data_IF_337018611762
#
_entry.id   IF_337018611762
#
_cell.length_a   1.000
_cell.length_b   1.000
_cell.length_c   1.000
_cell.angle_alpha   90.00
_cell.angle_beta   90.00
_cell.angle_gamma   90.00
#
_symmetry.space_group_name_H-M   'P 1'
#
loop_
_entity.id
_entity.type
_entity.pdbx_description
1 polymer ?
#
# COMPACT_ATOMS: atom_id res chain seq x y z
N UNK A 1 -80.24 30.81 12.13
CA UNK A 1 -81.11 29.70 12.17
C UNK A 1 -80.03 28.38 11.87
N UNK A 2 -79.93 27.63 13.31
CA UNK A 2 -80.56 26.24 13.69
C UNK A 2 -80.06 25.41 12.75
N UNK A 3 -79.54 24.15 12.52
CA UNK A 3 -80.14 22.65 12.08
C UNK A 3 -78.68 21.86 12.57
N UNK A 4 -77.98 21.25 13.23
CA UNK A 4 -78.36 20.11 13.76
C UNK A 4 -76.85 18.70 12.66
N UNK A 5 -76.38 18.30 13.82
CA UNK A 5 -75.37 17.20 13.69
C UNK A 5 -76.77 15.83 14.06
N UNK A 6 -76.20 14.48 12.65
CA UNK A 6 -75.85 14.19 13.93
C UNK A 6 -74.41 12.77 13.49
N UNK A 7 -73.80 12.24 14.54
CA UNK A 7 -72.67 11.43 14.80
C UNK A 7 -73.42 9.55 13.76
N UNK A 8 -72.42 9.46 13.34
CA UNK A 8 -72.12 8.21 13.25
C UNK A 8 -71.17 6.86 14.05
N UNK A 9 -71.27 6.63 14.76
CA UNK A 9 -70.03 5.61 15.68
C UNK A 9 -70.23 4.48 14.96
N UNK A 10 -69.03 3.88 14.21
CA UNK A 10 -68.70 2.21 13.57
C UNK A 10 -67.69 2.34 14.52
N UNK A 11 -67.78 1.50 15.38
CA UNK A 11 -66.78 0.52 16.49
C UNK A 11 -66.46 -0.84 15.45
N UNK A 12 -65.43 -0.73 14.93
CA UNK A 12 -64.80 -1.96 14.62
C UNK A 12 -64.00 -2.44 15.87
N UNK A 13 -63.91 -3.36 16.39
CA UNK A 13 -63.62 -4.41 17.49
C UNK A 13 -62.75 -5.33 16.44
N UNK A 14 -61.60 -5.19 16.10
CA UNK A 14 -59.77 -6.11 16.34
C UNK A 14 -59.94 -6.64 17.32
N UNK A 15 -60.44 -8.12 17.21
CA UNK A 15 -59.90 -8.62 17.69
C UNK A 15 -58.48 -9.43 17.39
N UNK A 16 -57.70 -9.12 18.12
CA UNK A 16 -56.22 -9.96 18.10
C UNK A 16 -55.37 -10.72 18.35
N UNK A 17 -56.20 -12.09 18.12
CA UNK A 17 -55.59 -13.44 18.95
C UNK A 17 -54.05 -13.52 18.88
N UNK A 18 -53.50 -12.73 20.13
CA UNK A 18 -51.68 -13.18 20.09
C UNK A 18 -51.33 -14.64 20.16
N UNK A 19 -50.91 -15.17 19.38
CA UNK A 19 -49.99 -16.29 19.83
C UNK A 19 -48.58 -15.70 18.93
N UNK A 20 -47.87 -15.07 20.39
CA UNK A 20 -46.58 -15.24 20.31
C UNK A 20 -45.90 -16.06 20.20
N UNK A 21 -45.49 -16.76 18.88
CA UNK A 21 -44.14 -17.91 18.87
C UNK A 21 -43.12 -17.01 18.99
N UNK A 22 -42.58 -17.61 20.15
CA UNK A 22 -40.98 -17.01 20.63
C UNK A 22 -40.21 -17.42 19.63
N UNK A 23 -39.65 -16.46 18.23
CA UNK A 23 -38.57 -17.05 17.74
C UNK A 23 -37.38 -16.86 18.56
N UNK A 24 -36.70 -18.00 18.55
CA UNK A 24 -35.33 -18.19 19.10
C UNK A 24 -34.36 -17.25 18.05
N UNK A 25 -33.73 -16.56 18.65
CA UNK A 25 -33.07 -15.54 18.41
C UNK A 25 -31.85 -16.61 18.17
N UNK A 26 -30.92 -16.60 16.71
CA UNK A 26 -29.92 -17.27 16.47
C UNK A 26 -29.10 -16.93 17.40
N UNK A 27 -28.30 -17.46 18.60
CA UNK A 27 -27.12 -17.28 19.38
C UNK A 27 -26.16 -16.81 18.36
N UNK A 28 -25.67 -15.36 19.03
CA UNK A 28 -24.65 -15.13 18.03
C UNK A 28 -23.35 -16.25 18.45
N UNK A 29 -22.98 -16.39 17.47
CA UNK A 29 -21.74 -17.20 17.39
C UNK A 29 -20.94 -16.39 17.80
N UNK A 30 -19.73 -16.87 18.82
CA UNK A 30 -18.30 -16.71 19.03
C UNK A 30 -17.78 -16.36 17.97
N UNK A 31 -16.54 -15.44 17.94
CA UNK A 31 -15.98 -15.34 16.78
C UNK A 31 -15.03 -16.59 17.37
N UNK A 32 -14.35 -17.58 16.01
CA UNK A 32 -13.42 -18.11 15.88
C UNK A 32 -12.20 -17.97 16.94
N UNK A 33 -11.83 -18.86 17.70
CA UNK A 33 -10.94 -18.45 18.78
C UNK A 33 -9.53 -19.14 18.62
N UNK A 34 -9.62 -19.25 17.22
CA UNK A 34 -8.16 -19.64 16.27
C UNK A 34 -8.33 -18.83 15.11
N UNK A 35 -8.13 -17.33 15.76
CA UNK A 35 -7.55 -16.37 14.09
C UNK A 35 -6.07 -16.80 14.98
N UNK A 36 -5.19 -17.37 14.25
CA UNK A 36 -3.61 -17.11 14.28
C UNK A 36 -3.32 -15.46 14.65
N UNK A 37 -2.40 -15.15 15.33
CA UNK A 37 -2.05 -13.81 15.66
C UNK A 37 -1.18 -13.62 14.87
N UNK A 38 -1.61 -12.84 13.59
CA UNK A 38 -1.25 -12.09 12.41
C UNK A 38 0.01 -11.03 12.91
N UNK A 39 0.99 -11.27 13.39
CA UNK A 39 2.35 -10.13 13.64
C UNK A 39 1.62 -8.84 12.99
N UNK A 40 1.51 -7.68 13.84
CA UNK A 40 1.04 -6.57 12.35
C UNK A 40 2.29 -5.86 11.47
N UNK A 41 1.60 -5.57 10.60
CA UNK A 41 2.71 -5.27 9.49
C UNK A 41 3.23 -3.81 10.01
N UNK A 42 4.86 -3.53 9.19
CA UNK A 42 5.35 -2.09 9.72
C UNK A 42 4.42 -1.12 8.84
N UNK A 43 4.96 -0.02 9.73
CA UNK A 43 4.21 1.30 9.42
C UNK A 43 3.96 1.50 7.81
N UNK A 44 4.69 1.55 6.94
CA UNK A 44 5.07 2.11 5.88
C UNK A 44 4.05 0.48 5.48
N UNK A 45 3.56 -0.40 5.92
CA UNK A 45 2.77 -1.27 5.10
C UNK A 45 0.90 -1.33 5.25
N UNK A 46 0.74 -0.25 6.03
CA UNK A 46 -0.22 0.28 6.85
C UNK A 46 -0.98 0.42 5.24
N UNK A 47 -2.32 0.01 5.00
CA UNK A 47 -2.95 0.64 3.74
C UNK A 47 -2.52 0.01 2.60
N UNK A 48 -1.49 -0.65 2.39
CA UNK A 48 -0.80 -0.94 1.22
C UNK A 48 -2.00 -1.86 0.17
N UNK A 49 -2.84 -2.81 0.48
CA UNK A 49 -3.65 -3.16 0.02
C UNK A 49 -4.62 -2.48 -0.83
N UNK A 50 -4.75 -1.46 -0.48
CA UNK A 50 -5.73 -0.45 -1.27
C UNK A 50 -4.25 0.75 -2.33
N UNK A 51 -3.41 0.96 -1.67
CA UNK A 51 -1.84 1.55 -2.61
C UNK A 51 -1.93 0.46 -3.90
N UNK A 52 -1.60 -0.21 -3.52
CA UNK A 52 -1.03 -1.98 -4.79
C UNK A 52 -2.49 -1.64 -5.71
N UNK A 53 -3.36 -1.39 -5.46
CA UNK A 53 -4.53 -1.80 -6.58
C UNK A 53 -4.50 -0.19 -7.21
N UNK A 54 -3.62 0.49 -6.26
CA UNK A 54 -3.71 2.31 -7.45
C UNK A 54 -2.65 2.39 -8.24
N UNK A 55 -1.64 1.38 -7.71
CA UNK A 55 -0.20 1.95 -8.51
C UNK A 55 -0.08 0.62 -9.14
N UNK A 56 -0.11 -0.80 -9.12
CA UNK A 56 0.30 -1.80 -9.64
C UNK A 56 -0.49 -2.25 -11.08
N UNK A 57 0.40 -2.47 -12.19
CA UNK A 57 -0.34 -2.49 -13.05
C UNK A 57 -0.62 -1.61 -14.25
N UNK A 58 -0.05 -0.48 -13.83
CA UNK A 58 0.07 0.70 -14.30
C UNK A 58 1.79 1.43 -14.75
N UNK A 59 1.82 1.88 -15.82
CA UNK A 59 3.22 2.60 -16.17
C UNK A 59 2.99 4.08 -17.49
N UNK A 60 1.92 4.53 -16.81
CA UNK A 60 1.51 5.72 -17.43
C UNK A 60 3.36 5.98 -18.27
N UNK A 61 2.97 6.87 -19.75
CA UNK A 61 4.07 7.82 -20.07
C UNK A 61 5.73 7.02 -19.84
N UNK A 62 6.03 5.23 -19.67
CA UNK A 62 6.79 5.11 -19.06
C UNK A 62 6.79 3.62 -19.93
N UNK A 63 8.19 3.23 -20.66
CA UNK A 63 8.30 2.00 -21.20
C UNK A 63 9.57 1.48 -20.00
N UNK A 64 9.02 -0.21 -19.42
CA UNK A 64 9.56 -0.19 -17.98
C UNK A 64 10.24 -1.47 -18.73
N UNK A 65 11.29 -2.26 -18.98
CA UNK A 65 12.01 -3.53 -19.00
C UNK A 65 12.26 -3.82 -17.53
N UNK A 66 12.28 -4.89 -16.92
CA UNK A 66 13.01 -5.42 -15.73
C UNK A 66 12.96 -7.07 -16.36
N UNK A 67 14.13 -7.30 -15.64
CA UNK A 67 14.73 -8.93 -16.04
C UNK A 67 15.38 -9.15 -14.80
N UNK A 68 14.99 -10.51 -14.27
CA UNK A 68 15.52 -11.52 -13.23
C UNK A 68 15.84 -12.36 -13.27
N UNK A 69 16.82 -12.88 -13.00
CA UNK A 69 17.28 -14.01 -13.08
C UNK A 69 18.16 -14.42 -11.57
N UNK A 70 18.10 -16.04 -11.55
CA UNK A 70 18.53 -16.78 -9.86
C UNK A 70 19.62 -17.46 -10.50
N UNK A 71 21.17 -17.51 -10.01
CA UNK A 71 21.90 -18.26 -10.55
C UNK A 71 21.63 -19.47 -9.31
N UNK A 72 22.26 -20.82 -10.19
CA UNK A 72 22.02 -21.82 -9.11
C UNK A 72 23.09 -21.92 -7.85
N UNK A 73 24.00 -21.01 -7.93
CA UNK A 73 24.51 -20.20 -6.49
C UNK A 73 23.84 -19.53 -5.08
N UNK A 74 22.34 -19.97 -5.88
CA UNK A 74 21.19 -18.69 -5.06
C UNK A 74 21.48 -17.25 -5.07
N UNK A 75 22.69 -16.74 -6.04
CA UNK A 75 22.37 -15.18 -6.07
C UNK A 75 21.29 -14.58 -7.08
N UNK A 76 20.92 -13.85 -6.90
CA UNK A 76 19.56 -12.89 -7.79
C UNK A 76 20.49 -12.09 -8.34
N UNK A 77 20.34 -11.84 -9.40
CA UNK A 77 20.36 -10.54 -10.42
C UNK A 77 18.98 -10.05 -10.99
N UNK A 78 19.03 -8.93 -10.48
CA UNK A 78 17.60 -8.04 -11.37
C UNK A 78 18.38 -6.62 -11.60
N UNK A 79 17.48 -6.67 -13.53
CA UNK A 79 18.16 -5.56 -14.16
C UNK A 79 17.16 -4.68 -14.58
N UNK A 80 16.96 -3.22 -14.28
CA UNK A 80 15.58 -2.53 -14.87
C UNK A 80 15.98 -1.76 -15.51
N UNK A 81 15.47 -1.21 -16.70
CA UNK A 81 15.47 0.22 -17.37
C UNK A 81 13.85 0.72 -17.96
N UNK A 82 14.00 2.15 -17.45
CA UNK A 82 12.91 2.51 -17.59
C UNK A 82 12.83 4.05 -18.60
N UNK A 83 12.60 4.18 -19.47
CA UNK A 83 11.92 5.32 -20.16
C UNK A 83 11.24 6.32 -20.07
N UNK A 84 10.85 7.31 -19.58
CA UNK A 84 9.93 8.66 -20.08
C UNK A 84 9.59 8.80 -21.46
N UNK A 85 8.60 8.47 -21.61
CA UNK A 85 7.96 8.83 -23.03
C UNK A 85 7.80 10.90 -23.26
N UNK A 86 7.68 10.88 -22.58
CA UNK A 86 7.25 12.79 -22.30
C UNK A 86 8.68 13.31 -22.06
N UNK A 87 9.51 12.97 -21.61
CA UNK A 87 11.03 13.58 -21.01
C UNK A 87 11.88 13.04 -22.33
N UNK A 88 12.05 11.54 -22.56
CA UNK A 88 12.73 11.02 -23.53
C UNK A 88 13.76 10.47 -22.41
N UNK A 89 13.76 10.94 -20.95
CA UNK A 89 14.75 10.74 -20.02
C UNK A 89 15.06 8.62 -19.67
N UNK A 90 15.93 8.68 -19.80
CA UNK A 90 16.53 7.00 -19.79
C UNK A 90 17.06 6.95 -18.13
N UNK A 91 16.40 5.51 -17.34
CA UNK A 91 17.16 5.24 -16.36
C UNK A 91 17.40 3.55 -16.38
N UNK A 92 17.90 3.34 -15.50
CA UNK A 92 18.41 1.74 -15.64
C UNK A 92 18.91 1.47 -14.27
N UNK A 93 18.71 0.23 -13.53
CA UNK A 93 19.43 -0.18 -12.57
C UNK A 93 20.14 -1.44 -12.31
N UNK A 94 20.94 -1.94 -11.82
CA UNK A 94 21.70 -3.29 -11.66
C UNK A 94 21.55 -3.75 -10.19
N UNK A 95 20.77 -4.07 -9.92
CA UNK A 95 20.49 -5.19 -8.45
C UNK A 95 21.32 -6.90 -8.59
N UNK A 96 21.71 -6.78 -7.57
CA UNK A 96 22.64 -7.78 -7.21
C UNK A 96 22.50 -8.59 -5.73
N UNK A 97 21.25 -9.68 -5.54
CA UNK A 97 20.92 -9.96 -3.80
C UNK A 97 21.65 -11.47 -3.98
N UNK A 98 22.41 -11.35 -2.39
CA UNK A 98 22.78 -12.77 -2.03
C UNK A 98 22.65 -12.94 -0.85
N UNK A 99 21.59 -14.63 -0.43
CA UNK A 99 21.29 -14.64 0.86
C UNK A 99 21.95 -15.72 1.24
N UNK A 100 22.68 -15.52 2.42
CA UNK A 100 23.29 -16.59 3.53
C UNK A 100 22.55 -17.26 4.38
N UNK A 101 21.81 -17.95 4.00
CA UNK A 101 21.03 -18.93 4.83
C UNK A 101 21.28 -19.58 6.42
N UNK A 102 22.24 -19.41 6.17
CA UNK A 102 23.04 -20.61 7.74
C UNK A 102 23.48 -18.94 8.52
N UNK A 103 23.68 -17.54 8.42
CA UNK A 103 23.78 -16.57 8.96
C UNK A 103 22.82 -15.54 8.82
N UNK A 104 21.83 -15.88 8.10
CA UNK A 104 20.51 -15.25 8.29
C UNK A 104 20.95 -13.42 7.55
N UNK A 105 21.99 -13.42 6.85
CA UNK A 105 22.64 -12.44 6.28
C UNK A 105 21.59 -12.21 4.48
N UNK A 106 21.39 -11.05 4.18
CA UNK A 106 21.46 -10.64 3.31
C UNK A 106 21.86 -9.80 2.69
N UNK A 107 22.87 -9.51 1.29
CA UNK A 107 23.59 -8.70 0.96
C UNK A 107 23.07 -8.37 -0.56
N UNK A 108 22.22 -6.71 -0.55
CA UNK A 108 21.77 -6.26 -1.52
C UNK A 108 22.86 -5.30 -2.09
N UNK A 109 23.03 -5.53 -3.04
CA UNK A 109 23.91 -4.12 -4.04
C UNK A 109 23.19 -3.71 -5.20
N UNK A 110 22.89 -2.52 -5.45
CA UNK A 110 22.28 -1.88 -6.35
C UNK A 110 23.00 -0.83 -7.09
N UNK A 111 23.11 -0.84 -8.43
CA UNK A 111 23.92 0.45 -8.97
C UNK A 111 23.14 0.86 -10.18
N UNK A 112 23.29 2.62 -10.00
CA UNK A 112 21.74 3.59 -10.85
C UNK A 112 22.37 4.13 -11.87
N UNK A 113 21.83 3.66 -12.92
CA UNK A 113 22.45 4.76 -14.01
C UNK A 113 22.69 6.45 -13.63
N UNK A 114 22.31 6.57 -12.55
CA UNK A 114 22.35 7.70 -11.77
C UNK A 114 23.74 8.12 -11.12
N UNK A 115 24.90 7.03 -11.32
CA UNK A 115 25.78 6.41 -10.78
C UNK A 115 25.81 6.86 -9.28
N UNK A 116 24.89 6.29 -8.73
CA UNK A 116 24.37 5.71 -7.30
C UNK A 116 24.71 4.50 -6.82
N UNK A 117 25.67 4.28 -6.37
CA UNK A 117 25.88 2.59 -5.57
C UNK A 117 25.72 2.76 -4.26
N UNK A 118 24.68 1.63 -3.91
CA UNK A 118 23.70 1.31 -2.56
C UNK A 118 24.19 0.35 -2.24
N UNK A 119 24.54 0.13 -1.08
CA UNK A 119 24.76 -1.39 -0.82
C UNK A 119 23.88 -1.76 0.71
N UNK A 120 23.49 -2.71 0.64
CA UNK A 120 22.12 -3.15 1.89
C UNK A 120 22.81 -4.15 2.72
N UNK A 121 23.23 -4.71 3.75
CA UNK A 121 23.49 -5.59 4.82
C UNK A 121 22.42 -6.01 5.69
N UNK A 122 21.61 -7.06 5.41
CA UNK A 122 20.72 -6.95 6.53
C UNK A 122 20.50 -8.33 6.84
N UNK A 123 20.23 -8.30 8.78
CA UNK A 123 20.29 -9.64 9.82
C UNK A 123 18.89 -10.07 10.28
N UNK A 124 18.47 -11.06 9.89
CA UNK A 124 17.38 -11.39 10.46
C UNK A 124 16.94 -12.45 11.19
N UNK A 125 16.75 -12.18 12.60
CA UNK A 125 15.99 -13.67 13.84
C UNK A 125 17.73 -14.51 14.31
N UNK A 126 19.06 -13.60 14.03
CA UNK A 126 20.19 -14.07 14.25
C UNK A 126 20.62 -14.04 15.96
N UNK A 127 20.56 -12.79 16.33
CA UNK A 127 20.27 -12.23 17.29
C UNK A 127 19.30 -12.72 18.73
N UNK A 128 18.10 -12.08 18.48
CA UNK A 128 16.69 -12.44 18.81
C UNK A 128 15.33 -12.62 18.46
N UNK A 129 14.92 -13.64 17.96
CA UNK A 129 13.50 -14.06 17.46
C UNK A 129 12.44 -12.67 16.99
N UNK A 130 12.69 -12.42 16.17
CA UNK A 130 11.37 -11.31 15.71
C UNK A 130 12.74 -9.75 14.94
N UNK A 131 13.71 -9.74 15.66
CA UNK A 131 14.87 -8.53 15.37
C UNK A 131 15.11 -8.70 14.09
N UNK A 132 15.33 -7.94 13.48
CA UNK A 132 16.52 -7.51 11.88
C UNK A 132 16.82 -6.38 12.63
N UNK A 133 18.06 -6.12 11.94
CA UNK A 133 19.18 -5.56 11.66
C UNK A 133 19.56 -5.35 10.09
N UNK A 134 19.63 -4.00 9.70
CA UNK A 134 20.13 -3.58 8.46
C UNK A 134 21.07 -1.95 8.15
N UNK A 135 22.36 -2.69 7.85
CA UNK A 135 23.04 -1.48 6.90
C UNK A 135 23.00 -0.72 5.87
N UNK A 136 22.69 0.50 5.27
CA UNK A 136 22.37 0.61 4.22
C UNK A 136 23.05 1.96 3.99
N UNK A 137 24.34 1.70 3.10
CA UNK A 137 25.37 2.78 2.28
C UNK A 137 24.74 3.04 1.00
N UNK A 138 25.09 4.48 1.22
CA UNK A 138 24.96 4.87 -0.47
C UNK A 138 26.48 5.78 -0.72
N UNK A 139 26.77 5.69 -2.16
CA UNK A 139 27.99 6.43 -2.47
C UNK A 139 27.55 6.98 -3.94
N UNK A 140 27.51 8.16 -3.79
CA UNK A 140 27.66 8.87 -5.66
C UNK A 140 29.54 9.33 -5.53
N UNK A 141 30.26 8.45 -6.52
CA UNK A 141 31.20 8.56 -7.00
C UNK A 141 31.44 10.29 -7.64
N UNK A 142 30.11 10.57 -8.65
CA UNK A 142 30.29 12.24 -9.23
C UNK A 142 30.82 13.29 -7.95
N UNK A 143 29.71 13.23 -7.39
CA UNK A 143 29.50 14.20 -5.92
C UNK A 143 30.61 13.89 -4.80
N UNK A 144 31.21 12.90 -4.51
CA UNK A 144 31.89 12.40 -3.19
C UNK A 144 30.55 11.84 -2.04
N UNK A 145 29.40 12.25 -2.75
CA UNK A 145 28.86 11.85 -1.20
C UNK A 145 28.37 10.26 -0.96
N UNK A 146 28.41 10.68 0.25
CA UNK A 146 28.05 9.79 0.53
C UNK A 146 27.01 9.58 2.23
N UNK A 147 26.25 8.82 2.08
CA UNK A 147 25.45 8.09 3.12
C UNK A 147 25.45 6.84 3.80
N UNK A 148 25.02 6.95 5.21
CA UNK A 148 25.02 5.80 6.42
C UNK A 148 23.38 5.31 6.85
N UNK A 149 22.73 4.43 7.04
CA UNK A 149 21.12 4.52 7.31
C UNK A 149 21.71 2.88 8.00
N UNK A 150 21.09 3.30 9.54
CA UNK A 150 20.97 1.78 10.33
C UNK A 150 19.38 1.68 10.72
N UNK A 151 19.17 0.53 10.05
CA UNK A 151 17.96 0.16 10.15
C UNK A 151 17.62 -0.54 11.29
N UNK A 152 16.94 -1.24 12.26
CA UNK A 152 16.38 -1.74 13.21
C UNK A 152 14.76 -2.19 13.20
N UNK A 153 14.30 -3.34 13.24
CA UNK A 153 13.27 -3.38 12.90
C UNK A 153 13.00 -4.62 14.07
N UNK A 154 12.09 -4.78 15.09
CA UNK A 154 11.28 -5.79 16.43
C UNK A 154 10.06 -5.96 15.67
N UNK A 155 10.07 -7.46 15.35
CA UNK A 155 8.43 -7.79 14.90
C UNK A 155 8.12 -9.03 16.33
N UNK A 156 7.12 -9.08 16.90
CA UNK A 156 6.17 -9.88 17.87
C UNK A 156 4.92 -9.56 17.62
N UNK A 157 3.95 -10.65 18.44
CA UNK A 157 3.36 -10.62 18.29
C UNK A 157 2.02 -9.83 18.64
N UNK A 158 1.13 -8.89 18.26
CA UNK A 158 0.38 -7.72 18.38
C UNK A 158 1.50 -6.21 18.57
N UNK A 159 2.86 -6.42 18.18
CA UNK A 159 3.66 -5.26 17.85
C UNK A 159 4.78 -5.16 17.02
N UNK A 160 5.08 -4.31 16.13
CA UNK A 160 5.97 -4.57 15.19
C UNK A 160 6.58 -2.85 15.50
N UNK A 161 7.96 -2.69 15.77
CA UNK A 161 8.99 -1.59 15.85
C UNK A 161 9.97 -1.17 15.12
N UNK A 162 9.78 -0.53 14.60
CA UNK A 162 11.07 0.31 13.71
C UNK A 162 12.12 1.37 13.83
N UNK A 163 12.82 1.65 14.16
CA UNK A 163 14.21 2.51 14.29
C UNK A 163 15.24 2.36 13.18
N UNK A 164 15.36 3.91 12.43
CA UNK A 164 16.19 4.01 11.87
C UNK A 164 16.60 5.50 12.26
N UNK A 165 18.30 5.07 11.69
CA UNK A 165 19.14 6.61 11.76
C UNK A 165 19.98 6.47 10.50
N UNK A 166 19.35 7.58 10.32
CA UNK A 166 19.83 7.72 9.21
C UNK A 166 21.18 9.16 9.17
N UNK A 167 22.51 9.10 9.13
CA UNK A 167 23.94 9.28 9.63
C UNK A 167 23.70 10.40 7.91
N UNK A 168 23.94 11.64 8.04
CA UNK A 168 23.79 12.88 7.43
C UNK A 168 24.57 13.83 7.79
N UNK A 169 26.10 14.33 7.07
CA UNK A 169 26.81 14.86 7.01
C UNK A 169 26.45 16.19 7.66
N UNK A 170 25.03 16.59 7.79
CA UNK A 170 24.56 17.81 8.48
C UNK A 170 23.95 17.66 10.25
N UNK A 171 24.09 16.33 10.55
CA UNK A 171 23.95 15.57 11.95
C UNK A 171 22.77 14.65 11.38
N UNK A 172 22.77 13.58 12.51
CA UNK A 172 22.06 12.43 12.13
C UNK A 172 20.39 12.85 12.44
N UNK A 173 19.71 11.68 11.76
CA UNK A 173 18.25 12.42 11.72
C UNK A 173 17.36 10.47 12.02
N UNK A 174 16.62 10.39 13.01
CA UNK A 174 16.17 9.02 13.71
C UNK A 174 14.58 9.34 13.65
N UNK A 175 14.43 7.88 12.49
CA UNK A 175 12.94 7.94 12.38
C UNK A 175 12.45 6.34 13.53
N UNK A 176 11.17 6.82 13.72
CA UNK A 176 10.78 5.98 15.02
C UNK A 176 9.31 5.37 14.13
N UNK A 177 9.23 4.22 13.79
CA UNK A 177 7.64 3.40 13.99
C UNK A 177 7.20 2.52 14.81
N UNK A 178 6.13 2.97 15.09
CA UNK A 178 5.25 1.30 15.97
C UNK A 178 4.33 1.26 15.66
N UNK A 179 3.91 -0.15 15.85
CA UNK A 179 1.91 -0.60 15.00
C UNK A 179 2.43 -1.42 16.09
N UNK A 180 0.80 -1.35 16.60
CA UNK A 180 0.28 -2.46 17.50
C UNK A 180 -1.44 -3.21 16.92
N UNK A 181 -1.23 -3.99 16.81
CA UNK A 181 -2.47 -5.16 16.49
C UNK A 181 -2.82 -5.60 17.40
N UNK A 182 -4.27 -5.64 17.28
CA UNK A 182 -5.52 -6.62 18.34
C UNK A 182 -6.50 -6.74 17.72
N UNK A 183 -6.93 -8.12 17.29
CA UNK A 183 -8.22 -8.39 16.80
C UNK A 183 -8.74 -7.57 15.65
N UNK A 184 -7.70 -7.44 14.81
CA UNK A 184 -7.96 -6.90 13.90
C UNK A 184 -7.45 -5.33 13.46
N UNK A 185 -7.59 -5.04 14.73
CA UNK A 185 -7.36 -3.16 14.88
C UNK A 185 -5.78 -2.89 14.94
N UNK A 186 -5.78 -2.02 14.51
CA UNK A 186 -4.34 -1.74 13.96
C UNK A 186 -3.67 0.13 14.21
N UNK A 187 -2.83 0.24 14.97
CA UNK A 187 -2.60 1.83 15.18
C UNK A 187 -1.04 1.63 15.49
N UNK A 188 -0.55 2.72 14.58
CA UNK A 188 0.09 3.29 14.26
C UNK A 188 0.47 4.19 14.11
N UNK A 189 1.78 5.03 14.58
CA UNK A 189 2.88 5.79 15.12
C UNK A 189 3.70 5.99 14.24
N UNK A 190 4.67 6.98 14.01
CA UNK A 190 5.83 7.56 13.21
C UNK A 190 6.54 8.77 13.39
N UNK A 191 7.16 8.62 13.69
CA UNK A 191 7.88 10.04 13.77
C UNK A 191 9.57 10.13 13.27
N UNK A 192 9.70 11.18 12.90
CA UNK A 192 11.30 11.67 12.04
C UNK A 192 11.81 12.76 13.37
N UNK A 193 13.22 12.61 14.19
CA UNK A 193 13.79 13.77 14.61
C UNK A 193 15.15 14.23 13.92
N UNK A 194 15.09 15.14 13.52
CA UNK A 194 16.04 16.29 13.06
C UNK A 194 17.30 16.52 14.02
N UNK A 195 18.32 15.85 14.22
CA UNK A 195 18.78 16.05 15.52
C UNK A 195 19.62 17.64 15.66
N UNK A 196 20.09 17.91 14.10
CA UNK A 196 21.14 18.97 14.14
C UNK A 196 20.19 20.45 13.98
N UNK A 197 18.70 20.01 13.72
CA UNK A 197 17.93 21.51 13.98
C UNK A 197 17.03 21.03 15.26
N UNK A 198 17.47 20.21 16.69
CA UNK A 198 16.55 19.51 17.36
C UNK A 198 14.66 19.86 17.04
N UNK A 199 14.53 19.38 15.93
CA UNK A 199 13.02 19.57 15.51
C UNK A 199 12.28 18.33 15.48
N UNK A 200 11.18 18.04 15.75
CA UNK A 200 10.32 16.96 14.96
C UNK A 200 10.32 17.35 13.46
N UNK A 201 10.86 16.75 12.86
CA UNK A 201 10.25 16.61 11.09
C UNK A 201 9.14 16.10 10.44
N UNK A 202 8.87 15.09 11.28
CA UNK A 202 7.59 14.57 11.28
C UNK A 202 6.56 13.84 11.86
N UNK A 203 5.56 13.50 12.48
CA UNK A 203 4.93 13.25 13.04
C UNK A 203 3.15 12.90 12.45
N UNK A 204 3.23 11.26 12.35
CA UNK A 204 2.18 10.65 11.41
C UNK A 204 1.40 8.99 12.69
N UNK A 205 -0.26 9.64 12.43
CA UNK A 205 -0.48 8.68 13.23
C UNK A 205 -1.52 7.91 12.01
N UNK A 206 -1.28 6.73 12.34
CA UNK A 206 -2.46 5.86 11.38
C UNK A 206 -3.27 4.63 12.28
N UNK A 207 -4.39 4.70 11.87
CA UNK A 207 -5.28 3.69 12.62
C UNK A 207 -6.29 3.15 11.39
N UNK A 208 -5.91 1.59 11.77
CA UNK A 208 -6.31 0.45 10.69
C UNK A 208 -7.08 -0.19 11.10
N UNK A 209 -8.01 -1.08 10.10
CA UNK A 209 -9.49 -2.37 10.75
C UNK A 209 -9.35 -3.35 9.66
N UNK A 210 -8.70 -3.99 9.97
CA UNK A 210 -8.63 -5.94 9.24
C UNK A 210 -9.52 -6.99 9.62
N UNK A 211 -10.42 -7.18 8.61
CA UNK A 211 -11.55 -8.17 9.27
C UNK A 211 -11.53 -9.24 7.40
N UNK A 212 -10.74 -10.42 7.55
CA UNK A 212 -10.89 -11.19 5.78
C UNK A 212 -10.90 -10.58 4.87
N UNK A 213 -11.14 -9.80 3.98
CA UNK A 213 -11.20 -9.29 2.80
C UNK A 213 -11.59 -8.20 3.05
N UNK A 214 -11.78 -7.18 4.10
CA UNK A 214 -12.29 -6.05 4.25
C UNK A 214 -10.57 -5.21 5.16
N UNK A 215 -10.38 -3.91 4.24
CA UNK A 215 -9.50 -3.30 5.16
C UNK A 215 -9.53 -2.10 5.28
N UNK A 216 -10.12 -1.11 6.55
CA UNK A 216 -9.98 0.67 6.28
C UNK A 216 -8.29 0.67 6.87
N UNK A 217 -8.26 1.89 6.33
CA UNK A 217 -6.86 2.52 6.84
C UNK A 217 -7.05 3.88 7.03
N UNK A 218 -7.04 4.82 7.67
CA UNK A 218 -7.13 5.82 8.06
C UNK A 218 -5.50 6.50 8.63
N UNK A 219 -5.22 7.98 8.39
CA UNK A 219 -3.83 8.23 8.77
C UNK A 219 -3.72 9.92 8.67
N UNK A 220 -2.89 10.18 10.35
CA UNK A 220 -3.10 11.98 10.04
C UNK A 220 -1.36 12.18 9.56
N UNK A 221 -0.92 12.84 8.76
CA UNK A 221 0.21 13.09 8.96
C UNK A 221 0.45 15.26 9.11
N UNK A 222 1.34 14.97 10.13
CA UNK A 222 1.62 16.29 10.52
C UNK A 222 0.71 17.06 10.68
N UNK A 223 -0.56 16.57 11.42
CA UNK A 223 -1.79 17.27 11.89
C UNK A 223 -2.59 18.35 10.51
N UNK A 224 -1.95 17.61 9.48
CA UNK A 224 -2.51 18.70 8.18
C UNK A 224 -2.86 18.09 7.21
N UNK A 225 -2.25 16.93 6.86
CA UNK A 225 -2.56 15.98 6.18
C UNK A 225 -4.15 14.68 6.78
N UNK A 226 -4.73 14.51 6.03
CA UNK A 226 -5.97 13.45 6.60
C UNK A 226 -5.90 12.39 5.27
N UNK A 227 -5.49 11.55 5.61
CA UNK A 227 -6.16 10.30 4.67
C UNK A 227 -6.82 8.98 5.08
N UNK A 228 -7.39 8.57 4.38
CA UNK A 228 -8.37 7.23 3.92
C UNK A 228 -8.52 6.36 3.10
N UNK A 229 -8.05 5.17 3.15
CA UNK A 229 -8.65 4.30 2.38
C UNK A 229 -9.12 2.94 2.75
N UNK A 230 -10.35 2.69 1.70
CA UNK A 230 -11.10 1.25 2.33
C UNK A 230 -10.28 0.15 1.15
N UNK A 231 -10.36 -0.76 1.42
CA UNK A 231 -10.03 -1.88 0.56
C UNK A 231 -11.13 -3.01 0.54
N UNK A 232 -10.95 -3.91 -0.35
CA UNK A 232 -12.06 -4.84 -0.19
C UNK A 232 -12.35 -5.59 -1.24
N UNK A 233 -11.75 -7.10 -1.14
CA UNK A 233 -11.69 -8.05 -1.84
C UNK A 233 -13.15 -8.69 -2.18
N UNK A 234 -13.66 -8.02 -3.47
CA UNK A 234 -15.14 -8.34 -3.55
C UNK A 234 -15.78 -10.42 -3.66
N UNK A 235 -14.86 -10.54 -4.87
CA UNK A 235 -14.25 -11.94 -4.58
C UNK A 235 -12.98 -12.49 -5.22
N UNK A 236 -12.60 -13.82 -5.62
CA UNK A 236 -11.47 -14.08 -5.91
C UNK A 236 -10.71 -13.26 -7.25
N UNK A 237 -11.77 -13.06 -7.74
CA UNK A 237 -11.42 -12.39 -9.13
C UNK A 237 -11.76 -10.61 -9.27
N UNK A 238 -12.45 -9.83 -8.35
CA UNK A 238 -12.49 -8.76 -8.49
C UNK A 238 -12.06 -7.97 -6.63
N UNK A 239 -11.18 -7.23 -7.02
CA UNK A 239 -10.78 -6.09 -5.53
C UNK A 239 -10.94 -4.73 -6.30
N UNK A 240 -11.26 -4.27 -5.02
CA UNK A 240 -11.82 -2.94 -5.08
C UNK A 240 -10.72 -2.10 -4.39
N UNK A 241 -10.68 -0.84 -4.32
CA UNK A 241 -10.17 0.17 -3.10
C UNK A 241 -10.80 1.76 -3.37
N UNK A 242 -11.04 2.32 -2.70
CA UNK A 242 -10.74 3.58 -2.72
C UNK A 242 -10.00 4.33 -1.89
N UNK A 243 -9.84 5.94 -2.35
CA UNK A 243 -8.75 6.53 -1.26
C UNK A 243 -9.02 8.02 -0.96
N UNK A 244 -9.21 8.60 -0.59
CA UNK A 244 -9.41 9.94 -0.13
C UNK A 244 -8.30 10.78 0.53
N UNK A 245 -7.76 11.40 0.21
CA UNK A 245 -6.41 12.38 1.17
C UNK A 245 -7.39 14.00 0.75
N UNK A 246 -7.20 14.83 1.71
CA UNK A 246 -7.52 16.05 2.07
C UNK A 246 -6.66 16.93 2.85
N UNK A 247 -6.27 18.14 2.48
CA UNK A 247 -5.33 18.83 3.10
C UNK A 247 -5.69 19.87 3.98
N UNK A 248 -5.89 20.00 5.55
CA UNK A 248 -6.47 21.30 6.21
C UNK A 248 -5.92 22.31 5.70
N UNK A 249 -6.49 23.28 5.51
CA UNK A 249 -6.83 24.70 5.40
C UNK A 249 -6.35 25.03 3.82
N UNK A 250 -6.58 23.82 3.06
CA UNK A 250 -6.44 24.33 1.36
C UNK A 250 -7.96 23.31 1.16
N UNK A 251 -8.25 23.73 -0.19
CA UNK A 251 -9.89 22.64 -0.64
C UNK A 251 -9.23 21.39 -1.61
N UNK A 252 -8.30 21.23 -1.11
CA UNK A 252 -7.26 20.24 -2.07
C UNK A 252 -7.50 18.86 -1.46
N UNK A 253 -9.06 18.39 -2.49
CA UNK A 253 -9.14 17.02 -1.75
C UNK A 253 -9.12 16.10 -3.11
N UNK A 254 -8.16 15.35 -2.98
CA UNK A 254 -7.45 13.91 -3.79
C UNK A 254 -8.53 13.04 -3.70
N UNK A 255 -9.59 12.27 -4.15
CA UNK A 255 -10.54 11.14 -4.35
C UNK A 255 -10.14 10.28 -5.08
N UNK A 256 -9.99 8.99 -5.32
CA UNK A 256 -10.15 8.35 -6.21
C UNK A 256 -10.51 6.73 -5.93
N UNK A 257 -11.16 6.15 -6.87
CA UNK A 257 -11.80 4.52 -6.86
C UNK A 257 -11.05 4.03 -8.25
N UNK A 258 -10.57 2.79 -7.46
CA UNK A 258 -9.93 2.15 -8.52
C UNK A 258 -10.50 0.50 -8.15
N UNK A 259 -10.16 -0.68 -8.56
CA UNK A 259 -10.55 -2.05 -9.44
C UNK A 259 -9.33 -2.69 -10.12
N UNK A 260 -9.26 -4.09 -9.25
CA UNK A 260 -8.34 -5.03 -10.75
C UNK A 260 -9.99 -6.31 -10.35
N UNK A 261 -9.44 -6.77 -11.76
CA UNK A 261 -10.35 -7.40 -12.07
C UNK A 261 -9.87 -8.69 -12.68
N UNK A 262 -9.42 -10.18 -12.25
CA UNK A 262 -8.71 -11.42 -12.85
C UNK A 262 -9.47 -11.96 -13.75
N UNK A 263 -8.97 -11.55 -14.91
CA UNK A 263 -9.74 -12.41 -16.37
C UNK A 263 -9.50 -14.25 -16.21
N UNK A 264 -8.16 -14.42 -16.29
CA UNK A 264 -7.98 -15.40 -15.83
C UNK A 264 -6.68 -16.07 -15.44
N UNK A 265 -5.92 -16.52 -15.11
CA UNK A 265 -4.57 -17.37 -14.08
C UNK A 265 -3.58 -16.13 -14.77
N UNK A 266 -3.65 -16.31 -16.30
CA UNK A 266 -2.85 -15.12 -16.96
C UNK A 266 -2.70 -13.33 -17.28
N UNK A 267 -4.17 -13.42 -17.22
CA UNK A 267 -4.54 -11.84 -17.61
C UNK A 267 -5.59 -11.04 -16.59
N UNK A 268 -5.01 -10.34 -16.26
CA UNK A 268 -5.44 -8.91 -15.68
C UNK A 268 -5.88 -7.73 -15.99
N UNK A 269 -6.99 -6.80 -15.69
CA UNK A 269 -7.49 -5.91 -15.86
C UNK A 269 -7.24 -4.81 -14.72
N UNK A 270 -6.71 -3.30 -14.92
CA UNK A 270 -6.78 -2.95 -13.39
C UNK A 270 -7.74 -1.22 -13.95
N UNK A 271 -8.41 -1.27 -13.23
CA UNK A 271 -9.10 0.47 -13.80
C UNK A 271 -8.61 1.61 -12.56
N UNK A 272 -8.92 2.52 -13.17
CA UNK A 272 -8.87 4.14 -11.24
C UNK A 272 -9.16 4.98 -12.56
N UNK A 273 -10.11 6.20 -11.37
CA UNK A 273 -10.03 6.77 -12.08
C UNK A 273 -10.32 7.98 -10.46
N UNK A 274 -10.11 9.23 -10.85
CA UNK A 274 -9.84 10.00 -9.77
C UNK A 274 -10.70 11.97 -9.84
N UNK A 275 -10.85 12.32 -8.96
CA UNK A 275 -11.41 13.52 -9.16
C UNK A 275 -10.99 14.61 -10.24
N UNK A 276 -9.84 14.36 -10.55
CA UNK A 276 -9.29 15.09 -11.28
C UNK A 276 -9.51 14.79 -13.10
N UNK A 277 -11.19 13.83 -13.08
CA UNK A 277 -11.16 13.55 -14.43
C UNK A 277 -10.10 12.31 -15.05
N UNK A 278 -9.32 11.83 -14.49
CA UNK A 278 -7.89 11.30 -15.27
C UNK A 278 -8.61 9.54 -14.90
N UNK A 279 -8.79 9.13 -15.94
CA UNK A 279 -9.09 7.30 -16.25
C UNK A 279 -7.68 6.86 -16.87
N UNK A 280 -7.45 5.79 -15.38
CA UNK A 280 -6.33 4.98 -16.15
C UNK A 280 -6.74 3.89 -15.90
N UNK A 281 -6.18 2.95 -16.80
CA UNK A 281 -6.61 1.64 -17.49
C UNK A 281 -5.06 0.76 -17.72
N UNK A 282 -5.14 -0.88 -16.92
CA UNK A 282 -4.05 -1.15 -17.48
C UNK A 282 -4.32 -2.44 -17.72
N UNK A 283 -3.94 -3.24 -18.73
CA UNK A 283 -3.90 -4.29 -18.92
C UNK A 283 -2.57 -5.53 -18.33
N UNK A 284 -2.30 -6.49 -17.65
CA UNK A 284 -1.31 -7.00 -17.31
C UNK A 284 -1.80 -8.64 -17.95
N UNK A 285 -0.59 -9.18 -19.21
CA UNK A 285 -0.38 -10.47 -19.46
C UNK A 285 0.76 -11.44 -19.19
N UNK A 286 0.68 -12.54 -18.39
CA UNK A 286 1.65 -13.47 -18.71
C UNK A 286 1.16 -14.02 -20.11
N UNK A 287 2.40 -13.83 -20.83
CA UNK A 287 2.87 -14.81 -22.12
C UNK A 287 2.91 -15.72 -22.55
N UNK A 288 3.64 -16.06 -20.98
CA UNK A 288 4.48 -17.35 -20.77
C UNK A 288 5.20 -17.65 -19.38
N UNK A 289 5.38 -18.82 -18.86
CA UNK A 289 6.00 -18.47 -17.23
C UNK A 289 6.99 -18.08 -17.55
N UNK A 290 7.29 -16.55 -16.19
CA UNK A 290 8.34 -15.82 -16.70
C UNK A 290 8.08 -14.75 -17.50
N UNK A 291 7.18 -14.49 -18.08
CA UNK A 291 7.41 -13.40 -19.01
C UNK A 291 5.89 -12.45 -18.71
N UNK A 292 6.10 -11.54 -18.30
CA UNK A 292 4.93 -10.92 -18.27
C UNK A 292 4.82 -9.41 -19.37
N UNK A 293 3.80 -9.11 -19.81
CA UNK A 293 3.58 -7.64 -20.44
C UNK A 293 2.25 -6.72 -19.87
N UNK A 294 2.83 -6.09 -19.26
CA UNK A 294 1.44 -5.14 -19.01
C UNK A 294 1.60 -3.65 -19.57
N UNK A 295 0.50 -3.24 -20.43
CA UNK A 295 -0.08 -2.54 -21.20
C UNK A 295 -0.72 -1.31 -20.59
N UNK A 296 -0.65 0.42 -20.15
CA UNK A 296 -1.57 1.23 -19.69
C UNK A 296 -1.72 2.23 -20.14
N UNK A 297 -3.11 2.79 -20.13
CA UNK A 297 -3.11 4.18 -20.84
C UNK A 297 -3.70 4.55 -19.78
N UNK A 298 -3.66 6.34 -19.66
CA UNK A 298 -4.39 7.55 -18.68
C UNK A 298 -4.97 8.21 -20.08
N UNK A 299 -6.28 8.82 -19.46
CA UNK A 299 -7.02 9.57 -20.29
C UNK A 299 -7.50 10.48 -19.25
N UNK A 300 -6.58 11.92 -20.12
CA UNK A 300 -7.80 13.04 -19.45
C UNK A 300 -8.95 13.17 -19.92
N UNK A 301 -10.17 13.12 -19.39
CA UNK A 301 -11.60 12.72 -19.57
C UNK A 301 -12.37 14.17 -19.63
N UNK A 302 -11.43 15.28 -18.79
CA UNK A 302 -11.91 16.31 -19.24
C UNK A 302 -11.32 17.26 -20.34
N UNK A 303 -10.45 16.89 -20.65
CA UNK A 303 -9.69 17.61 -22.03
C UNK A 303 -9.09 16.73 -22.99
N UNK A 304 -10.41 15.76 -22.98
CA UNK A 304 -10.11 14.42 -24.13
C UNK A 304 -9.54 14.98 -25.60
N UNK A 305 -9.93 16.50 -26.39
CA UNK A 305 -9.60 16.72 -27.46
C UNK A 305 -7.95 17.57 -27.08
N UNK A 306 -7.78 17.93 -26.26
CA UNK A 306 -7.09 18.66 -26.07
C UNK A 306 -5.31 17.85 -25.51
N UNK A 307 -5.11 16.77 -25.52
CA UNK A 307 -4.26 15.97 -25.39
C UNK A 307 -4.21 15.42 -23.84
N UNK A 308 -2.75 15.11 -23.42
CA UNK A 308 -2.35 15.02 -21.90
C UNK A 308 -2.43 13.20 -21.96
N UNK A 309 -2.83 12.75 -22.70
CA UNK A 309 -3.09 11.13 -22.41
C UNK A 309 -1.45 10.59 -22.59
N UNK A 310 -1.53 9.43 -21.92
CA UNK A 310 -0.23 8.91 -21.89
C UNK A 310 -0.32 7.34 -22.17
N UNK A 311 0.14 6.83 -22.27
CA UNK A 311 0.58 5.46 -23.05
C UNK A 311 2.17 5.10 -22.04
N UNK A 312 1.75 3.61 -21.32
CA UNK A 312 2.81 2.81 -21.27
C UNK A 312 2.92 1.78 -21.31
N UNK A 313 4.01 1.04 -21.06
CA UNK A 313 4.37 -0.01 -21.55
C UNK A 313 5.49 -0.84 -20.31
N UNK A 314 5.20 -1.96 -20.01
CA UNK A 314 6.07 -2.18 -18.82
C UNK A 314 6.56 -4.20 -19.54
N UNK A 315 7.26 -4.65 -19.36
CA UNK A 315 8.05 -6.12 -19.45
C UNK A 315 8.75 -6.56 -18.70
N UNK A 316 8.08 -7.62 -18.12
CA UNK A 316 8.80 -8.49 -16.89
C UNK A 316 9.74 -9.26 -17.39
N UNK A 317 10.70 -10.05 -17.81
CA UNK A 317 11.25 -11.22 -17.61
C UNK A 317 12.16 -12.12 -16.30
N UNK A 318 11.60 -13.10 -15.93
CA UNK A 318 11.70 -13.69 -14.65
C UNK A 318 12.49 -14.93 -15.30
N UNK A 319 13.90 -15.64 -15.31
CA UNK A 319 14.63 -16.64 -15.88
C UNK A 319 15.38 -17.51 -14.79
#
# INVERSE_FOLDING_TARGET
>A
MRGKRPALSACFSFSVSSSLRARAQPAASEPPKNASMAVPPAYSDLGKSAKDIFSKGYGFGTVKLDLKTKSQSGVEFSTGGSTNTDTGKASGNLETKYKVKELGLTFNQKWNTDNTLTTEVSMEDQLAKGLKLGLDTSFVPNTGKKSAKLKTGYKRDYMNVGCDIDFDLAGPTVHAAAVLGYEGWLAGYQMAFDTAKSKLAQNNFALGYKAGDFQLHTNVNDGTEFGGSIYQKVNNQLETAVNLAWTAGSNNTRFGIAAKYQLDKDASISAKVNNASLVGVGYTQALRPGVKLTLSALIDAKNFNAGGHKVGMGFELEV
#
